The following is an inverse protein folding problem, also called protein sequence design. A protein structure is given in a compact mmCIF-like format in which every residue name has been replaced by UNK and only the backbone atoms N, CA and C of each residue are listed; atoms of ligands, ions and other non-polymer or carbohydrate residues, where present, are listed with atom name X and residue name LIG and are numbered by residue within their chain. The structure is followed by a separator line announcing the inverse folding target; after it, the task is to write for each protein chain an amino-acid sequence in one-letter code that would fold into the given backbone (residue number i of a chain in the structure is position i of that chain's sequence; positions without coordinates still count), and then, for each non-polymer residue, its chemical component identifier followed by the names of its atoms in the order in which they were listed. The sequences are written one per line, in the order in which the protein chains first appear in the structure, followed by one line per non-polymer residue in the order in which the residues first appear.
data_IF_097304963815
#
_entry.id   IF_097304963815
#
_cell.length_a   1.000
_cell.length_b   1.000
_cell.length_c   1.000
_cell.angle_alpha   90.00
_cell.angle_beta   90.00
_cell.angle_gamma   90.00
#
_symmetry.space_group_name_H-M   'P 1'
#
loop_
_entity.id
_entity.type
_entity.pdbx_description
1 polymer ?
#
# COMPACT_ATOMS: atom_id res chain seq x y z
N UNK A 1 -64.67 14.41 37.69
CA UNK A 1 -64.24 13.03 37.83
C UNK A 1 -63.32 13.03 36.62
N UNK A 2 -61.85 12.93 37.29
CA UNK A 2 -61.11 12.43 36.24
C UNK A 2 -60.77 11.90 34.85
N UNK A 3 -60.29 12.07 34.08
CA UNK A 3 -60.42 11.43 32.84
C UNK A 3 -59.12 11.86 32.43
N UNK A 4 -57.96 10.75 33.06
CA UNK A 4 -56.42 10.75 32.45
C UNK A 4 -56.27 10.49 30.95
N UNK A 5 -55.26 11.39 30.44
CA UNK A 5 -54.95 11.34 28.80
C UNK A 5 -53.27 10.28 28.91
N UNK A 6 -53.28 8.91 28.31
CA UNK A 6 -52.84 8.25 27.72
C UNK A 6 -51.44 8.79 27.49
N UNK A 7 -50.17 9.00 26.97
CA UNK A 7 -49.35 9.22 26.31
C UNK A 7 -48.96 8.02 25.93
N UNK A 8 -49.04 7.85 24.61
CA UNK A 8 -48.34 6.27 23.90
C UNK A 8 -47.01 6.86 23.77
N UNK A 9 -45.16 6.24 24.18
CA UNK A 9 -44.32 6.27 24.39
C UNK A 9 -43.96 5.57 22.91
N UNK A 10 -44.40 5.72 21.68
CA UNK A 10 -43.29 4.83 20.92
C UNK A 10 -41.87 4.61 20.53
N UNK A 11 -40.92 4.28 21.30
CA UNK A 11 -39.99 3.95 21.47
C UNK A 11 -39.59 3.22 20.67
N UNK A 12 -39.13 4.40 19.38
CA UNK A 12 -37.99 3.66 18.15
C UNK A 12 -36.73 2.67 18.76
N UNK A 13 -36.63 1.02 18.58
CA UNK A 13 -35.27 1.00 18.49
C UNK A 13 -34.62 0.71 17.57
N UNK A 14 -33.76 1.77 17.49
CA UNK A 14 -32.90 1.86 16.11
C UNK A 14 -32.04 0.23 16.68
N UNK A 15 -32.16 -0.91 15.77
CA UNK A 15 -31.29 -1.65 15.20
C UNK A 15 -29.70 -1.10 14.69
N UNK A 16 -28.91 -1.03 15.13
CA UNK A 16 -27.55 -0.65 14.97
C UNK A 16 -27.17 -1.97 14.60
N UNK A 17 -27.06 -2.19 13.18
CA UNK A 17 -26.34 -3.39 12.96
C UNK A 17 -24.88 -2.70 12.64
N UNK A 18 -24.12 -3.52 13.74
CA UNK A 18 -22.61 -3.33 13.69
C UNK A 18 -22.29 -4.51 12.56
N UNK A 19 -21.87 -3.99 11.31
CA UNK A 19 -21.08 -4.30 10.63
C UNK A 19 -19.64 -5.06 10.77
N UNK A 20 -20.08 -6.41 10.83
CA UNK A 20 -18.33 -6.63 11.17
C UNK A 20 -17.81 -6.83 9.74
N UNK A 21 -16.62 -5.67 9.79
CA UNK A 21 -15.58 -5.61 9.04
C UNK A 21 -15.26 -7.21 9.07
N UNK A 22 -15.68 -7.82 7.17
CA UNK A 22 -14.95 -8.96 7.02
C UNK A 22 -13.82 -8.85 6.96
N UNK A 23 -12.61 -9.98 8.09
CA UNK A 23 -11.50 -9.59 7.95
C UNK A 23 -10.76 -9.90 6.82
N UNK A 24 -10.08 -9.03 6.14
CA UNK A 24 -9.60 -9.20 4.85
C UNK A 24 -8.25 -10.65 5.27
N UNK A 25 -8.14 -11.69 4.38
CA UNK A 25 -6.93 -12.51 4.44
C UNK A 25 -5.87 -11.90 4.56
N UNK A 26 -5.04 -12.27 5.08
CA UNK A 26 -3.97 -11.85 5.20
C UNK A 26 -3.04 -11.56 3.71
N UNK A 27 -2.37 -10.55 3.04
CA UNK A 27 -1.28 -10.08 2.54
C UNK A 27 -0.56 -11.46 1.99
N UNK A 28 -0.94 -11.94 0.90
CA UNK A 28 -0.02 -12.98 0.29
C UNK A 28 0.82 -11.93 -0.99
N UNK A 29 2.68 -12.50 -0.45
CA UNK A 29 3.52 -11.74 -1.39
C UNK A 29 3.44 -12.41 -3.16
N UNK A 30 3.25 -13.33 -2.86
CA UNK A 30 3.56 -14.88 -4.10
C UNK A 30 1.92 -14.77 -4.91
N UNK A 31 1.01 -14.00 -4.48
CA UNK A 31 -0.64 -13.87 -5.17
C UNK A 31 -1.03 -12.34 -5.09
N UNK A 32 -0.68 -11.67 -3.95
CA UNK A 32 -1.32 -10.19 -4.03
C UNK A 32 -0.60 -9.01 -4.27
N UNK A 33 0.44 -9.23 -4.76
CA UNK A 33 1.63 -8.23 -5.41
C UNK A 33 1.41 -8.42 -6.72
N UNK A 34 1.96 -7.34 -7.58
CA UNK A 34 2.05 -7.17 -8.89
C UNK A 34 3.46 -7.50 -9.31
N UNK A 35 3.22 -8.50 -10.55
CA UNK A 35 4.26 -9.58 -10.79
C UNK A 35 5.55 -9.10 -11.62
N UNK A 36 5.13 -7.56 -11.95
CA UNK A 36 6.55 -7.11 -12.35
C UNK A 36 6.70 -5.70 -12.25
N UNK A 37 8.29 -5.83 -12.50
CA UNK A 37 9.16 -4.27 -11.27
C UNK A 37 9.30 -3.28 -12.45
N UNK A 38 8.70 -1.85 -11.12
CA UNK A 38 9.21 -0.47 -11.39
C UNK A 38 10.30 -0.40 -11.49
N UNK A 39 10.50 -0.17 -12.46
CA UNK A 39 11.82 0.52 -12.74
C UNK A 39 12.49 1.64 -11.83
N UNK A 40 13.30 1.67 -11.62
CA UNK A 40 13.87 3.40 -11.11
C UNK A 40 14.35 4.39 -11.99
N UNK A 41 14.29 5.07 -12.19
CA UNK A 41 14.95 6.10 -12.94
C UNK A 41 16.35 6.51 -12.50
N UNK A 42 16.79 6.18 -11.39
CA UNK A 42 18.28 6.18 -10.70
C UNK A 42 18.34 4.88 -10.22
N UNK A 43 20.21 4.46 -10.88
CA UNK A 43 20.71 3.73 -10.54
C UNK A 43 21.34 4.27 -9.41
N UNK A 44 21.58 3.55 -8.28
CA UNK A 44 22.51 3.75 -7.09
C UNK A 44 23.92 3.11 -6.92
N UNK A 45 24.48 3.79 -7.16
CA UNK A 45 26.18 2.99 -6.99
C UNK A 45 26.25 3.76 -5.76
N UNK A 46 26.79 3.01 -5.42
CA UNK A 46 27.74 3.61 -3.91
C UNK A 46 26.88 4.42 -3.48
N UNK A 47 25.77 3.89 -2.82
CA UNK A 47 24.88 5.53 -2.49
C UNK A 47 25.01 6.61 -2.86
N UNK A 48 25.42 6.65 -4.46
CA UNK A 48 24.74 8.06 -4.97
C UNK A 48 23.89 7.32 -6.33
N UNK A 49 23.16 8.94 -6.55
CA UNK A 49 21.87 8.64 -7.07
C UNK A 49 22.55 8.70 -8.45
N UNK A 50 22.62 8.21 -9.77
CA UNK A 50 22.89 8.86 -11.30
C UNK A 50 21.82 8.18 -12.09
N UNK A 51 21.59 8.90 -12.55
CA UNK A 51 20.24 9.05 -13.49
C UNK A 51 20.61 7.79 -14.51
N UNK A 52 19.69 6.90 -14.92
CA UNK A 52 19.94 5.57 -15.77
C UNK A 52 20.25 6.18 -17.04
N UNK A 53 21.48 5.87 -17.94
CA UNK A 53 21.43 5.70 -19.01
C UNK A 53 22.21 5.44 -20.07
N UNK A 54 21.39 4.90 -21.44
CA UNK A 54 22.02 3.62 -22.37
C UNK A 54 20.22 3.05 -22.94
N UNK A 55 20.43 2.05 -23.11
CA UNK A 55 19.21 1.30 -23.92
C UNK A 55 18.81 0.75 -22.70
N UNK A 56 18.74 0.78 -21.95
CA UNK A 56 18.23 0.76 -20.05
C UNK A 56 17.58 1.58 -19.93
N UNK A 57 17.73 3.35 -20.59
CA UNK A 57 17.21 3.74 -20.57
C UNK A 57 15.90 4.63 -21.47
N UNK A 58 16.70 3.99 -22.63
CA UNK A 58 15.37 3.73 -23.55
C UNK A 58 14.39 3.19 -23.48
N UNK A 59 14.39 1.94 -22.80
CA UNK A 59 13.52 1.12 -22.76
C UNK A 59 12.40 2.33 -21.44
N UNK A 60 11.68 3.18 -22.00
CA UNK A 60 10.86 3.79 -21.21
C UNK A 60 9.77 2.95 -20.72
N UNK A 61 10.48 1.93 -19.57
CA UNK A 61 9.33 0.91 -18.87
C UNK A 61 9.31 1.46 -17.54
N UNK A 62 7.60 1.57 -17.05
CA UNK A 62 6.84 2.70 -16.38
C UNK A 62 7.38 2.81 -14.97
N UNK A 63 8.36 3.62 -14.87
CA UNK A 63 9.29 3.87 -13.80
C UNK A 63 8.66 5.16 -12.74
N UNK A 64 9.00 5.24 -11.74
CA UNK A 64 8.81 6.16 -10.54
C UNK A 64 7.06 6.09 -9.99
N UNK A 65 6.28 5.10 -10.37
CA UNK A 65 5.54 4.71 -9.53
C UNK A 65 5.22 3.55 -8.54
N UNK A 66 6.50 3.90 -7.48
CA UNK A 66 6.24 2.89 -6.46
C UNK A 66 5.22 3.19 -5.70
N UNK A 67 4.83 4.63 -5.11
CA UNK A 67 3.71 5.34 -5.15
C UNK A 67 2.17 4.34 -5.34
N UNK A 68 2.31 4.70 -6.84
CA UNK A 68 1.02 3.80 -7.24
C UNK A 68 1.04 2.90 -7.22
N UNK A 69 1.93 1.68 -7.05
CA UNK A 69 2.10 0.32 -7.44
C UNK A 69 1.57 -0.26 -5.76
N UNK A 70 2.57 0.57 -4.69
CA UNK A 70 1.90 0.26 -3.14
C UNK A 70 -0.11 0.31 -3.05
N UNK A 71 0.04 1.64 -3.68
CA UNK A 71 -1.42 2.45 -3.53
C UNK A 71 -2.50 0.97 -3.96
N UNK A 72 -2.06 0.50 -5.41
CA UNK A 72 -2.92 0.16 -5.92
C UNK A 72 -2.87 -1.36 -5.75
N UNK A 73 -1.45 -1.69 -5.13
CA UNK A 73 -1.98 -3.52 -4.30
C UNK A 73 -2.81 -3.67 -3.32
N UNK A 74 -3.04 -2.26 -2.44
CA UNK A 74 -3.45 -2.29 -1.42
C UNK A 74 -4.84 -1.94 -1.38
N UNK A 75 -5.29 -1.34 -2.81
CA UNK A 75 -6.87 -0.89 -2.85
C UNK A 75 -7.09 -2.28 -3.89
N UNK A 76 -6.46 -2.95 -4.63
CA UNK A 76 -6.88 -4.62 -5.53
C UNK A 76 -7.07 -6.10 -3.66
N UNK A 77 -6.05 -5.60 -3.02
CA UNK A 77 -6.50 -6.57 -1.60
C UNK A 77 -7.43 -5.99 -0.99
N UNK A 78 -7.91 -5.09 -0.85
CA UNK A 78 -9.30 -4.41 -0.11
C UNK A 78 -10.63 -4.29 -1.19
N UNK A 79 -10.76 -4.19 -2.49
CA UNK A 79 -11.66 -4.15 -3.14
C UNK A 79 -11.99 -4.94 -4.34
N UNK A 80 -10.86 -5.94 -4.62
CA UNK A 80 -10.46 -6.81 -5.46
C UNK A 80 -11.33 -8.40 -5.10
N UNK A 81 -11.61 -9.31 -5.98
CA UNK A 81 -11.84 -10.56 -5.90
C UNK A 81 -11.70 -11.12 -7.34
N UNK A 82 -11.18 -12.68 -7.39
CA UNK A 82 -10.82 -13.10 -8.72
C UNK A 82 -11.44 -14.54 -8.63
N UNK A 83 -11.69 -14.60 -10.16
CA UNK A 83 -12.24 -15.92 -10.04
C UNK A 83 -11.47 -16.55 -11.54
N UNK A 84 -10.68 -17.31 -11.07
CA UNK A 84 -9.79 -18.63 -12.02
C UNK A 84 -11.16 -18.84 -13.11
N UNK A 85 -11.90 -19.28 -12.67
CA UNK A 85 -13.02 -20.17 -13.53
C UNK A 85 -13.95 -19.38 -14.69
N UNK A 86 -14.27 -18.07 -14.91
CA UNK A 86 -14.49 -17.48 -15.88
C UNK A 86 -13.72 -16.70 -16.81
N UNK A 87 -14.72 -17.26 -17.86
CA UNK A 87 -13.21 -16.17 -18.83
C UNK A 87 -12.57 -14.95 -18.56
N UNK A 88 -11.68 -14.44 -19.18
CA UNK A 88 -10.77 -13.11 -19.03
C UNK A 88 -12.27 -12.08 -20.06
N UNK A 89 -11.66 -11.14 -19.94
CA UNK A 89 -12.60 -9.92 -19.73
C UNK A 89 -11.08 -9.42 -21.29
N UNK A 90 -11.91 -8.69 -22.05
CA UNK A 90 -11.36 -7.87 -23.06
C UNK A 90 -10.69 -6.64 -22.82
N UNK A 91 -9.37 -6.00 -23.51
CA UNK A 91 -8.85 -5.20 -22.34
C UNK A 91 -9.62 -3.74 -22.41
N UNK A 92 -10.58 -3.44 -22.93
CA UNK A 92 -11.89 -2.55 -22.53
C UNK A 92 -12.45 -2.44 -21.42
N UNK A 93 -12.87 -3.87 -21.13
CA UNK A 93 -13.61 -3.82 -19.69
C UNK A 93 -12.90 -4.61 -18.80
N UNK A 94 -11.59 -5.03 -18.77
CA UNK A 94 -10.46 -5.03 -18.06
C UNK A 94 -10.03 -3.38 -17.26
N UNK A 95 -10.11 -2.70 -18.12
CA UNK A 95 -9.41 -1.25 -18.04
C UNK A 95 -10.21 -0.54 -17.17
N UNK A 96 -11.79 -0.79 -17.33
CA UNK A 96 -12.64 -0.30 -16.59
C UNK A 96 -13.05 -1.08 -15.12
N UNK A 97 -12.62 -2.52 -14.92
CA UNK A 97 -12.37 -2.77 -13.61
C UNK A 97 -11.09 -2.56 -12.66
N UNK A 98 -10.28 -2.46 -13.88
CA UNK A 98 -9.05 -1.58 -13.16
C UNK A 98 -9.43 -0.32 -12.24
N UNK A 99 -10.31 0.63 -12.85
CA UNK A 99 -10.67 2.13 -12.37
C UNK A 99 -11.87 1.95 -11.52
N UNK A 100 -12.67 1.15 -11.80
CA UNK A 100 -13.60 0.86 -10.32
C UNK A 100 -12.57 0.69 -9.20
N UNK A 101 -10.95 -0.30 -8.87
CA UNK A 101 -10.60 -0.44 -7.81
C UNK A 101 -10.23 0.38 -7.58
N UNK A 102 -9.31 1.10 -8.72
CA UNK A 102 -8.39 2.38 -8.33
C UNK A 102 -8.96 3.41 -8.36
N UNK A 103 -10.00 4.36 -8.27
CA UNK A 103 -11.16 5.35 -7.87
C UNK A 103 -11.30 5.12 -6.53
N UNK A 104 -11.28 4.14 -5.97
CA UNK A 104 -11.82 3.51 -4.49
C UNK A 104 -10.55 4.25 -3.63
N UNK A 105 -10.90 5.20 -2.85
CA UNK A 105 -10.08 5.41 -1.46
C UNK A 105 -9.34 4.95 -0.84
N UNK A 106 -8.36 4.72 -0.89
CA UNK A 106 -7.05 3.25 -0.35
C UNK A 106 -7.22 3.15 0.97
N UNK A 107 -7.66 4.32 1.83
CA UNK A 107 -7.65 4.71 3.45
C UNK A 107 -9.10 4.17 3.62
N UNK A 108 -10.06 3.68 2.79
CA UNK A 108 -11.00 2.88 3.36
C UNK A 108 -10.91 1.42 3.36
N UNK A 109 -12.12 1.13 4.67
CA UNK A 109 -12.47 0.12 4.72
C UNK A 109 -12.72 -0.90 3.55
N UNK A 110 -12.05 -2.55 3.66
CA UNK A 110 -12.16 -3.30 2.64
C UNK A 110 -13.56 -3.73 2.54
N UNK A 111 -14.05 -3.92 1.30
CA UNK A 111 -15.10 -4.29 1.07
C UNK A 111 -15.56 -5.33 1.42
N UNK A 112 -16.68 -6.48 2.06
CA UNK A 112 -17.64 -7.26 2.03
C UNK A 112 -16.83 -7.93 0.49
N UNK A 113 -16.85 -9.56 0.85
CA UNK A 113 -16.37 -10.16 -0.19
C UNK A 113 -17.27 -10.22 -1.54
N UNK A 114 -18.44 -9.73 -1.04
CA UNK A 114 -19.53 -10.01 -2.75
C UNK A 114 -19.81 -8.97 -3.09
N UNK A 115 -19.39 -7.84 -2.26
CA UNK A 115 -19.46 -6.49 -2.76
C UNK A 115 -18.12 -5.85 -3.82
N UNK A 116 -16.76 -7.04 -3.76
CA UNK A 116 -15.45 -6.71 -4.21
C UNK A 116 -15.77 -7.13 -5.58
N UNK A 117 -14.80 -5.98 -6.45
CA UNK A 117 -15.00 -5.70 -8.02
C UNK A 117 -13.96 -7.05 -8.78
N UNK A 118 -15.04 -8.25 -9.19
CA UNK A 118 -14.64 -9.33 -9.63
C UNK A 118 -13.68 -9.15 -11.21
N UNK A 119 -12.79 -9.98 -10.60
CA UNK A 119 -11.72 -10.22 -11.95
C UNK A 119 -11.48 -11.49 -12.28
N UNK A 120 -12.12 -11.83 -13.88
CA UNK A 120 -12.19 -13.49 -14.40
C UNK A 120 -11.20 -13.62 -14.80
N UNK A 121 -10.80 -14.94 -15.04
CA UNK A 121 -9.54 -15.24 -15.93
C UNK A 121 -8.61 -15.68 -15.27
N UNK A 122 -8.75 -15.30 -14.06
CA UNK A 122 -7.04 -14.86 -13.01
C UNK A 122 -7.25 -15.82 -11.64
N UNK A 123 -6.38 -15.85 -10.67
CA UNK A 123 -6.51 -16.69 -9.35
C UNK A 123 -6.12 -15.48 -8.97
N UNK A 124 -5.43 -14.38 -9.60
CA UNK A 124 -5.18 -13.37 -8.26
C UNK A 124 -4.01 -11.76 -8.91
N UNK A 125 -3.68 -10.85 -8.33
CA UNK A 125 -3.65 -10.23 -8.68
C UNK A 125 -1.91 -10.43 -9.15
N UNK A 126 -1.15 -11.19 -9.09
CA UNK A 126 0.01 -11.49 -9.72
C UNK A 126 -0.19 -11.98 -10.88
N UNK A 127 -0.80 -12.93 -10.95
CA UNK A 127 -1.12 -13.53 -12.32
C UNK A 127 -1.76 -12.21 -13.34
N UNK A 128 -3.09 -11.66 -12.88
CA UNK A 128 -3.41 -11.16 -14.15
C UNK A 128 -2.42 -9.55 -14.35
N UNK A 129 -1.29 -8.86 -13.33
CA UNK A 129 -0.67 -8.10 -13.61
C UNK A 129 0.33 -8.87 -14.31
N UNK A 130 0.77 -9.97 -14.44
CA UNK A 130 1.85 -10.53 -15.49
C UNK A 130 1.47 -10.90 -16.89
N UNK A 131 0.05 -11.18 -17.11
CA UNK A 131 -0.72 -11.53 -18.36
C UNK A 131 -1.28 -9.95 -19.21
N UNK A 132 -1.31 -9.25 -18.34
CA UNK A 132 -1.77 -8.01 -18.81
C UNK A 132 -1.47 -6.54 -18.08
N UNK A 133 -0.11 -6.95 -18.15
CA UNK A 133 0.39 -5.70 -17.20
C UNK A 133 0.25 -4.49 -18.03
N UNK A 134 0.28 -4.52 -19.64
CA UNK A 134 -0.09 -3.14 -20.45
C UNK A 134 -1.19 -2.43 -19.85
N UNK A 135 -2.05 -3.13 -19.64
CA UNK A 135 -3.73 -2.88 -19.73
C UNK A 135 -3.60 -2.44 -18.29
N UNK A 136 -3.07 -3.00 -16.94
CA UNK A 136 -2.83 -2.74 -15.45
C UNK A 136 -2.05 -1.16 -15.43
N UNK A 137 -0.67 -1.11 -16.20
CA UNK A 137 -0.17 0.13 -16.19
C UNK A 137 -0.97 1.29 -16.83
N UNK A 138 -1.29 1.27 -17.72
CA UNK A 138 -2.54 2.12 -18.32
C UNK A 138 -3.06 2.71 -17.28
N UNK A 139 -4.11 2.16 -16.64
CA UNK A 139 -4.90 2.09 -15.56
C UNK A 139 -5.08 2.19 -14.50
N UNK A 140 -3.80 1.96 -13.94
CA UNK A 140 -3.62 2.44 -12.37
C UNK A 140 -3.45 3.56 -12.20
N UNK A 141 -3.63 4.76 -12.89
CA UNK A 141 -3.21 6.42 -12.73
C UNK A 141 -1.72 6.58 -12.57
N UNK A 142 -1.79 8.24 -12.43
CA UNK A 142 -0.01 8.84 -12.57
C UNK A 142 0.50 8.93 -10.87
N UNK A 143 1.33 8.95 -11.17
CA UNK A 143 2.43 8.59 -9.97
C UNK A 143 2.99 9.83 -9.31
N UNK A 144 3.00 10.69 -10.13
CA UNK A 144 3.24 12.39 -9.79
C UNK A 144 2.24 13.30 -9.05
N UNK A 145 0.73 13.01 -8.90
CA UNK A 145 0.04 13.83 -8.14
C UNK A 145 0.38 12.89 -6.51
N UNK A 146 1.05 12.38 -6.36
CA UNK A 146 1.12 11.71 -5.29
C UNK A 146 2.20 12.65 -4.09
N UNK A 147 3.04 13.12 -5.00
CA UNK A 147 4.54 14.46 -4.67
C UNK A 147 3.11 15.56 -4.19
N UNK A 148 2.34 15.91 -4.58
CA UNK A 148 1.19 16.89 -4.77
C UNK A 148 0.35 17.05 -3.95
N UNK A 149 0.01 16.32 -3.04
CA UNK A 149 -0.93 16.17 -2.13
C UNK A 149 -0.36 17.20 -1.00
N UNK A 150 -1.19 17.99 0.02
CA UNK A 150 -0.84 18.72 1.04
C UNK A 150 -0.25 18.07 2.05
N UNK A 151 -0.86 16.80 2.79
CA UNK A 151 0.00 15.83 3.81
C UNK A 151 1.24 15.38 2.98
N UNK A 152 1.55 15.58 2.00
CA UNK A 152 3.00 15.24 2.23
C UNK A 152 4.33 16.00 2.12
N UNK A 153 3.43 17.54 2.74
CA UNK A 153 4.73 18.15 2.34
C UNK A 153 5.63 17.62 3.99
N UNK A 154 4.74 16.95 4.94
CA UNK A 154 5.69 17.11 6.20
C UNK A 154 6.60 16.32 5.97
N UNK A 155 7.20 15.43 4.70
CA UNK A 155 7.84 14.82 4.55
C UNK A 155 9.37 15.88 4.47
N UNK A 156 9.30 16.82 3.96
CA UNK A 156 10.34 17.67 3.73
C UNK A 156 10.60 18.79 5.36
N UNK A 157 10.01 18.67 5.91
CA UNK A 157 10.04 18.94 7.39
C UNK A 157 10.56 17.64 8.08
N UNK A 158 11.88 18.44 8.86
CA UNK A 158 12.01 17.29 10.16
C UNK A 158 11.37 17.44 11.06
N UNK A 159 10.15 15.97 11.30
CA UNK A 159 9.59 15.72 12.17
C UNK A 159 10.03 15.85 13.52
N UNK A 160 9.25 16.36 14.26
CA UNK A 160 9.61 16.44 15.74
C UNK A 160 10.29 15.20 16.96
N UNK A 161 11.16 15.35 17.83
CA UNK A 161 11.43 13.79 18.38
C UNK A 161 9.66 13.24 18.61
N UNK A 162 10.48 11.90 18.22
CA UNK A 162 9.24 10.65 18.66
C UNK A 162 7.98 10.68 17.36
N UNK A 163 8.67 11.42 16.30
CA UNK A 163 7.62 11.04 15.20
C UNK A 163 7.69 9.61 14.38
N UNK A 164 8.78 8.89 14.77
CA UNK A 164 9.17 7.34 13.88
C UNK A 164 8.51 6.67 14.67
N UNK A 165 8.69 7.26 16.49
CA UNK A 165 8.11 5.87 17.28
C UNK A 165 6.67 6.19 17.12
N UNK A 166 6.03 7.02 16.93
CA UNK A 166 4.42 7.32 16.85
C UNK A 166 4.47 6.90 15.52
N UNK A 167 4.54 6.34 14.54
CA UNK A 167 4.59 5.83 13.20
C UNK A 167 5.23 4.16 13.45
N UNK A 168 5.87 3.93 14.56
CA UNK A 168 6.38 2.55 14.53
C UNK A 168 4.83 1.72 15.51
N UNK A 169 4.11 2.75 16.37
CA UNK A 169 3.19 2.45 17.43
C UNK A 169 2.15 2.29 16.63
N UNK A 170 1.97 3.04 15.43
CA UNK A 170 0.37 3.27 14.06
C UNK A 170 0.79 2.07 13.31
N UNK A 171 1.70 2.00 12.72
CA UNK A 171 2.04 0.50 12.21
C UNK A 171 1.51 -0.60 12.67
N UNK A 172 2.21 -0.64 13.57
CA UNK A 172 1.90 -2.12 14.78
C UNK A 172 0.44 -2.31 14.81
N UNK A 173 -0.01 -1.47 15.12
CA UNK A 173 -1.46 -1.03 15.10
C UNK A 173 -2.33 -1.58 14.24
N UNK A 174 -1.86 -0.90 13.07
CA UNK A 174 -3.01 -1.18 11.94
C UNK A 174 -2.41 -2.55 11.24
N UNK A 175 -1.01 -3.42 11.51
CA UNK A 175 -0.91 -4.73 11.31
C UNK A 175 -1.79 -5.63 12.02
N UNK A 176 -1.13 -5.42 13.07
CA UNK A 176 -2.35 -6.42 14.38
C UNK A 176 -3.88 -6.34 13.85
N UNK A 177 -4.26 -5.22 13.52
CA UNK A 177 -6.19 -5.11 12.69
C UNK A 177 -5.94 -6.03 11.75
N UNK A 178 -4.91 -6.73 10.72
CA UNK A 178 -5.08 -7.58 9.74
C UNK A 178 -4.98 -6.44 8.35
N UNK A 179 -4.42 -5.12 8.70
CA UNK A 179 -4.92 -4.19 7.63
C UNK A 179 -3.33 -3.44 7.06
N UNK A 180 -3.36 -3.24 5.82
CA UNK A 180 -1.80 -2.58 5.22
C UNK A 180 -1.49 -1.17 5.38
N UNK A 181 -0.20 -0.81 5.41
CA UNK A 181 0.33 0.06 5.94
C UNK A 181 1.33 0.35 4.76
N UNK A 182 0.70 1.64 3.88
CA UNK A 182 1.85 2.58 2.77
C UNK A 182 2.67 2.97 3.11
N UNK A 183 4.58 2.52 3.36
CA UNK A 183 5.17 3.83 3.94
C UNK A 183 5.72 4.25 3.04
N UNK A 184 6.08 5.65 3.06
CA UNK A 184 7.21 6.34 2.27
C UNK A 184 8.39 6.03 2.96
N UNK A 185 9.63 5.91 2.54
CA UNK A 185 11.04 5.66 2.77
C UNK A 185 11.93 7.49 2.39
N UNK A 186 12.59 7.63 3.79
CA UNK A 186 13.57 8.70 3.18
C UNK A 186 14.68 8.87 3.86
N UNK A 187 15.77 9.12 3.25
CA UNK A 187 16.64 9.55 4.59
C UNK A 187 17.44 11.00 3.80
N UNK A 188 16.09 11.89 4.08
CA UNK A 188 16.72 13.62 4.19
C UNK A 188 17.64 13.84 5.13
N UNK A 189 18.39 15.15 5.03
CA UNK A 189 18.76 15.56 4.06
C UNK A 189 19.70 14.21 2.93
N UNK A 190 20.38 13.40 3.01
CA UNK A 190 21.02 13.03 2.37
C UNK A 190 19.77 11.84 1.71
N UNK A 191 19.79 12.28 0.60
CA UNK A 191 18.45 11.81 -0.63
C UNK A 191 18.71 10.59 -1.54
N UNK A 192 19.38 9.73 -0.13
CA UNK A 192 19.73 7.92 -0.70
C UNK A 192 18.38 7.54 -1.37
N UNK A 193 17.46 7.61 -0.47
CA UNK A 193 16.30 6.73 -0.81
C UNK A 193 14.81 8.10 -1.08
N UNK A 194 14.41 7.75 -1.85
CA UNK A 194 12.85 8.30 -1.78
C UNK A 194 11.60 7.31 -2.50
N UNK A 195 11.57 6.56 -1.46
CA UNK A 195 10.49 5.23 -1.92
C UNK A 195 9.23 4.81 -1.35
N UNK A 196 8.43 4.42 -2.02
CA UNK A 196 7.23 3.48 -1.14
C UNK A 196 7.25 2.24 -1.16
N UNK A 197 6.66 1.78 0.00
CA UNK A 197 6.51 0.65 0.43
C UNK A 197 5.58 0.11 0.91
N UNK A 198 5.11 -1.12 0.61
CA UNK A 198 3.93 -1.77 1.35
C UNK A 198 3.84 -2.83 2.48
N UNK A 199 3.92 -1.84 3.48
CA UNK A 199 4.16 -3.45 5.18
C UNK A 199 2.61 -4.18 5.04
N UNK A 200 2.77 -5.33 5.21
CA UNK A 200 2.09 -6.20 4.85
C UNK A 200 1.46 -7.24 6.17
N UNK A 201 3.15 -7.61 7.45
CA UNK A 201 3.01 -8.70 8.35
C UNK A 201 4.37 -8.20 8.77
N UNK A 202 4.63 -8.75 10.20
CA UNK A 202 5.29 -8.52 11.36
C UNK A 202 5.42 -9.92 11.49
N UNK A 203 7.32 -10.26 11.49
CA UNK A 203 7.75 -11.11 12.20
C UNK A 203 8.21 -11.56 13.38
N UNK A 204 8.49 -12.84 13.70
CA UNK A 204 8.98 -12.77 15.21
C UNK A 204 10.80 -12.01 15.12
N UNK A 205 11.07 -11.42 16.23
CA UNK A 205 12.00 -10.53 15.78
C UNK A 205 12.82 -10.80 17.36
N UNK A 206 14.45 -10.69 17.21
CA UNK A 206 14.74 -10.91 18.15
C UNK A 206 14.52 -9.63 19.87
N UNK A 207 14.54 -9.91 20.62
CA UNK A 207 14.23 -8.93 21.80
C UNK A 207 14.55 -7.70 21.45
N UNK A 208 13.63 -6.43 21.47
CA UNK A 208 13.87 -5.13 21.30
C UNK A 208 14.12 -4.68 19.62
N UNK A 209 14.18 -6.02 18.81
CA UNK A 209 13.91 -5.57 17.35
C UNK A 209 12.61 -6.19 16.50
N UNK A 210 12.00 -5.11 16.40
CA UNK A 210 10.57 -5.75 15.12
C UNK A 210 10.92 -5.68 13.91
N UNK A 211 10.48 -6.85 12.99
CA UNK A 211 10.80 -6.98 12.15
C UNK A 211 9.41 -6.91 11.09
N UNK A 212 9.44 -6.40 9.85
CA UNK A 212 8.31 -6.10 9.25
C UNK A 212 9.07 -6.47 7.86
N UNK A 213 7.63 -7.42 7.04
CA UNK A 213 7.39 -8.00 5.92
C UNK A 213 7.26 -6.45 4.84
N UNK A 214 7.48 -6.23 3.94
CA UNK A 214 6.96 -5.36 3.26
C UNK A 214 7.17 -5.63 1.33
N UNK A 215 6.37 -5.34 0.73
CA UNK A 215 6.01 -5.56 -0.59
C UNK A 215 6.97 -3.94 -1.27
N UNK A 216 7.83 -4.31 -1.82
CA UNK A 216 8.81 -3.26 -3.04
C UNK A 216 8.30 -3.46 -4.00
N UNK A 217 8.05 -2.25 -4.71
CA UNK A 217 7.04 -2.70 -6.32
C UNK A 217 8.91 -2.52 -7.43
N UNK A 218 10.18 -2.12 -7.27
CA UNK A 218 11.16 -2.72 -7.59
C UNK A 218 11.62 -4.13 -7.92
N UNK A 219 11.20 -4.55 -6.54
CA UNK A 219 11.38 -5.97 -6.44
C UNK A 219 10.63 -7.34 -6.66
N UNK A 220 9.63 -7.10 -7.52
CA UNK A 220 8.75 -8.58 -7.53
C UNK A 220 9.42 -9.65 -7.02
N UNK A 221 10.46 -9.76 -7.45
CA UNK A 221 10.89 -11.73 -7.01
C UNK A 221 10.99 -11.76 -5.98
N UNK A 222 10.73 -11.15 -4.40
CA UNK A 222 10.81 -11.43 -3.17
C UNK A 222 10.28 -9.99 -2.40
N UNK A 223 9.70 -10.25 -1.35
CA UNK A 223 9.79 -9.41 -0.38
C UNK A 223 10.77 -8.69 0.28
N UNK A 224 10.46 -7.41 1.05
CA UNK A 224 11.26 -6.99 1.51
C UNK A 224 11.77 -6.98 3.46
N UNK A 225 12.90 -6.42 4.15
CA UNK A 225 12.83 -6.32 5.04
C UNK A 225 13.33 -4.93 5.41
N UNK A 226 12.08 -4.61 6.53
CA UNK A 226 11.90 -3.32 7.45
C UNK A 226 12.12 -3.67 8.87
N UNK A 227 13.10 -3.38 9.45
CA UNK A 227 13.38 -3.62 10.97
C UNK A 227 13.14 -2.19 12.01
N UNK A 228 12.63 -2.36 13.13
CA UNK A 228 12.49 -1.51 14.23
C UNK A 228 13.22 -1.62 14.98
N UNK A 229 14.08 -0.69 15.82
CA UNK A 229 15.17 -0.70 16.66
C UNK A 229 14.58 -0.02 17.82
N UNK A 230 14.21 -0.40 19.04
CA UNK A 230 13.33 -0.27 20.05
C UNK A 230 14.59 0.68 21.10
N UNK A 231 16.00 0.33 21.02
CA UNK A 231 16.85 1.37 21.35
C UNK A 231 17.31 2.49 20.76
N UNK A 232 17.55 2.25 18.98
CA UNK A 232 17.65 3.26 18.65
C UNK A 232 16.59 4.39 17.91
N UNK A 233 15.26 4.00 18.53
CA UNK A 233 14.07 4.58 17.68
C UNK A 233 14.05 4.92 16.66
N UNK A 234 14.82 3.89 15.55
CA UNK A 234 14.66 3.85 14.01
C UNK A 234 14.37 3.07 13.43
N UNK A 235 13.96 2.95 12.60
CA UNK A 235 13.59 2.32 10.99
C UNK A 235 15.24 1.93 10.37
N UNK A 236 15.14 0.86 9.95
CA UNK A 236 16.06 0.73 9.16
C UNK A 236 15.82 -0.38 8.00
N UNK A 237 16.02 -0.28 6.44
CA UNK A 237 15.49 -0.65 5.58
C UNK A 237 17.14 -1.55 5.19
N UNK A 238 17.13 -3.19 4.71
CA UNK A 238 17.77 -4.03 4.28
C UNK A 238 18.39 -3.23 2.94
N UNK A 239 19.78 -3.84 2.63
CA UNK A 239 20.71 -3.32 1.65
C UNK A 239 19.73 -3.90 0.38
N UNK A 240 19.89 -3.36 -0.31
CA UNK A 240 19.65 -3.88 -2.14
C UNK A 240 20.30 -3.45 -3.33
N UNK A 241 19.82 -3.21 -4.46
CA UNK A 241 20.68 -2.64 -5.48
C UNK A 241 20.38 -1.25 -5.61
N UNK A 242 19.01 -1.04 -5.50
CA UNK A 242 18.62 0.69 -5.30
C UNK A 242 19.42 1.34 -4.00
N UNK A 243 19.16 0.98 -2.62
CA UNK A 243 19.52 1.23 -1.76
C UNK A 243 21.11 0.66 -0.65
N UNK A 244 21.45 0.99 -0.43
CA UNK A 244 23.15 0.94 0.21
C UNK A 244 22.73 0.04 1.77
N UNK A 245 21.14 -0.11 2.16
CA UNK A 245 21.19 -0.56 3.28
C UNK A 245 20.92 0.61 4.11
N UNK A 246 20.55 0.38 5.69
CA UNK A 246 20.33 1.18 6.99
C UNK A 246 19.50 1.99 7.15
N UNK A 247 19.58 3.57 8.10
CA UNK A 247 18.60 3.93 8.48
C UNK A 247 18.28 4.88 8.05
N UNK A 248 16.12 4.64 7.26
CA UNK A 248 15.27 5.51 7.06
C UNK A 248 14.25 5.98 8.14
N UNK A 249 13.86 7.25 7.19
CA UNK A 249 12.35 7.67 7.85
C UNK A 249 11.20 7.25 7.33
N UNK A 250 10.24 6.82 7.99
CA UNK A 250 8.87 6.17 7.54
C UNK A 250 7.96 7.40 7.56
N UNK A 251 7.52 7.32 6.85
CA UNK A 251 5.81 8.23 6.73
C UNK A 251 4.81 7.15 6.05
N UNK A 252 3.77 7.37 6.82
CA UNK A 252 2.49 6.76 6.64
C UNK A 252 1.79 7.44 5.04
N UNK A 253 1.82 6.74 4.10
CA UNK A 253 0.79 7.82 3.17
C UNK A 253 -0.43 6.76 2.69
N UNK A 254 -1.06 7.79 2.15
CA UNK A 254 -2.72 6.82 2.08
C UNK A 254 -3.37 6.25 2.70
N UNK A 255 -3.59 6.74 4.26
CA UNK A 255 -3.91 6.25 5.24
C UNK A 255 -5.19 6.92 5.93
N UNK A 256 -5.07 8.55 5.02
CA UNK A 256 -6.18 8.94 5.48
C UNK A 256 -6.43 10.39 3.88
N UNK A 257 -7.75 10.56 3.97
CA UNK A 257 -8.14 11.61 2.80
C UNK A 257 -7.28 12.69 2.42
N UNK A 258 -6.90 13.19 3.56
CA UNK A 258 -5.65 14.63 2.71
C UNK A 258 -3.78 14.28 2.89
N UNK A 259 -4.07 13.34 3.11
CA UNK A 259 -2.34 12.83 3.16
C UNK A 259 -2.05 12.06 1.53
#
# INVERSE_FOLDING_TARGET
MKGRLGLAKISFLGLSVISAAAATPPLRFDRDTVGFANMTVFEYQNGIAHLRRGESAKQKRYTRRCFVLCRTTMQFKKFARFDPHAPPLDDGDLAKRIRQVTCRAAWRDPLPDEQRVVFPGYANLRQLSKARGFVLQRNIGYGWPTYWRLGNARTFFEPGTGYQERTHEKLSAVLNRGDLFVGFLTTLPHLRINHAVLFYAREAGPTGIDRYLVYDPNHPEGPRHLRWSQRERSFEYEKDWDFVGGRVRVYQIYGMPLQ
#
